data_IF_791586488298
#
_entry.id   IF_791586488298
#
_cell.length_a   1.000
_cell.length_b   1.000
_cell.length_c   1.000
_cell.angle_alpha   90.00
_cell.angle_beta   90.00
_cell.angle_gamma   90.00
#
_symmetry.space_group_name_H-M   'P 1'
#
loop_
_entity.id
_entity.type
_entity.pdbx_description
1 polymer ?
#
# COMPACT_ATOMS: atom_id res chain seq x y z
N UNK A 1 6.29 24.07 -3.09
CA UNK A 1 5.05 24.43 -3.52
C UNK A 1 4.82 23.15 -4.49
N UNK A 2 3.62 22.42 -3.91
CA UNK A 2 3.25 21.12 -4.67
C UNK A 2 3.53 21.22 -6.67
N UNK A 3 3.55 19.77 -6.61
CA UNK A 3 3.05 19.67 -8.38
C UNK A 3 2.30 18.75 -8.15
N UNK A 4 1.61 18.72 -9.47
CA UNK A 4 0.62 17.56 -10.19
C UNK A 4 0.61 17.42 -11.36
N UNK A 5 0.67 16.25 -12.03
CA UNK A 5 0.38 16.30 -13.23
C UNK A 5 0.04 14.91 -13.32
N UNK A 6 -0.83 14.13 -14.40
CA UNK A 6 -1.57 13.25 -14.89
C UNK A 6 -0.18 12.18 -16.27
N UNK A 7 -0.13 10.94 -15.02
CA UNK A 7 0.43 9.84 -15.73
C UNK A 7 -0.22 9.17 -16.68
N UNK A 8 -1.96 9.37 -17.03
CA UNK A 8 -2.39 8.40 -17.80
C UNK A 8 -3.89 9.29 -18.11
N UNK A 9 -4.52 9.47 -19.20
CA UNK A 9 -5.27 10.43 -19.89
C UNK A 9 -6.73 9.60 -19.45
N UNK A 10 -7.04 9.82 -18.65
CA UNK A 10 -8.25 9.03 -17.98
C UNK A 10 -9.08 9.55 -16.77
N UNK A 11 -10.30 9.74 -16.64
CA UNK A 11 -10.91 10.55 -15.13
C UNK A 11 -10.69 9.63 -13.91
N UNK A 12 -10.88 10.51 -12.88
CA UNK A 12 -10.87 9.77 -11.41
C UNK A 12 -12.11 9.59 -11.31
N UNK A 13 -11.92 8.37 -10.79
CA UNK A 13 -13.45 7.97 -9.45
C UNK A 13 -13.51 8.30 -8.55
N UNK A 14 -14.64 8.84 -8.34
CA UNK A 14 -14.97 9.70 -6.75
C UNK A 14 -15.28 7.23 -6.31
N UNK A 15 -15.07 7.75 -4.31
CA UNK A 15 -15.24 6.51 -3.61
C UNK A 15 -17.27 7.43 -3.31
N UNK A 16 -17.78 6.19 -3.69
CA UNK A 16 -19.10 6.11 -3.05
C UNK A 16 -19.48 6.51 -1.58
N UNK A 17 -20.60 7.28 -2.02
CA UNK A 17 -21.37 8.61 -0.73
C UNK A 17 -22.14 7.11 0.83
N UNK A 18 -21.45 6.20 0.46
CA UNK A 18 -21.60 5.51 1.53
C UNK A 18 -20.73 5.31 2.42
N UNK A 19 -19.53 5.28 2.25
CA UNK A 19 -18.47 5.38 3.30
C UNK A 19 -18.71 6.25 4.38
N UNK A 20 -19.60 5.80 5.30
CA UNK A 20 -19.46 6.45 6.64
C UNK A 20 -17.72 6.56 7.71
N UNK A 21 -17.28 8.02 7.70
CA UNK A 21 -16.90 8.05 8.28
C UNK A 21 -15.70 7.45 9.59
N UNK A 22 -14.89 6.45 9.56
CA UNK A 22 -15.02 5.48 10.99
C UNK A 22 -14.03 6.53 11.76
N UNK A 23 -14.86 6.17 13.05
CA UNK A 23 -13.80 6.50 14.11
C UNK A 23 -12.13 5.72 14.15
N UNK A 24 -11.40 6.49 15.36
CA UNK A 24 -10.60 5.80 16.20
C UNK A 24 -10.13 4.11 16.24
N UNK A 25 -11.35 3.91 16.95
CA UNK A 25 -11.44 2.23 17.26
C UNK A 25 -11.96 1.09 16.44
N UNK A 26 -12.60 1.94 15.26
CA UNK A 26 -13.33 1.15 14.09
C UNK A 26 -12.08 1.11 13.00
N UNK A 27 -10.86 2.52 12.69
CA UNK A 27 -10.03 2.11 11.70
C UNK A 27 -8.87 1.49 12.46
N UNK A 28 -8.05 1.37 14.25
CA UNK A 28 -7.30 0.56 14.60
C UNK A 28 -7.97 -1.21 14.69
N UNK A 29 -9.37 -1.40 14.80
CA UNK A 29 -9.79 -2.72 14.64
C UNK A 29 -10.20 -3.46 13.47
N UNK A 30 -9.93 -2.51 12.34
CA UNK A 30 -9.79 -3.11 11.20
C UNK A 30 -8.14 -3.29 10.40
N UNK A 31 -7.17 -1.74 10.61
CA UNK A 31 -5.62 -2.10 10.45
C UNK A 31 -5.40 -2.62 11.06
N UNK A 32 -5.71 -2.96 12.26
CA UNK A 32 -4.67 -3.10 13.45
C UNK A 32 -4.90 -4.69 14.48
N UNK A 33 -5.97 -5.37 13.55
CA UNK A 33 -6.80 -6.53 13.69
C UNK A 33 -6.04 -7.24 15.00
N UNK A 34 -4.86 -8.02 14.87
CA UNK A 34 -3.72 -8.81 15.27
C UNK A 34 -3.77 -8.07 16.74
N UNK A 35 -3.37 -6.83 16.80
CA UNK A 35 -3.50 -5.75 18.10
C UNK A 35 -4.51 -5.56 19.03
N UNK A 36 -5.83 -5.40 18.31
CA UNK A 36 -6.89 -4.88 18.96
C UNK A 36 -7.18 -6.42 20.08
N UNK A 37 -7.11 -7.43 19.47
CA UNK A 37 -7.46 -8.38 20.14
C UNK A 37 -6.69 -8.25 21.36
N UNK A 38 -6.18 -7.45 21.75
CA UNK A 38 -5.03 -7.60 23.22
C UNK A 38 -5.57 -6.34 23.99
N UNK A 39 -6.47 -5.55 23.49
CA UNK A 39 -6.35 -4.11 23.92
C UNK A 39 -8.20 -4.62 24.93
N UNK A 40 -7.51 -3.54 26.38
CA UNK A 40 -8.58 -3.47 27.37
C UNK A 40 -9.18 -1.95 27.10
N UNK A 41 -8.31 -1.18 27.25
CA UNK A 41 -8.89 0.50 26.77
C UNK A 41 -8.44 1.50 25.90
N UNK A 42 -8.44 2.06 25.51
CA UNK A 42 -7.82 3.15 24.33
C UNK A 42 -8.09 4.41 25.36
N UNK A 43 -6.78 4.78 25.23
CA UNK A 43 -6.65 6.43 25.95
C UNK A 43 -6.50 7.00 24.73
N UNK A 44 -6.17 7.15 24.05
CA UNK A 44 -5.70 8.41 22.99
C UNK A 44 -5.28 8.11 21.52
N UNK A 45 -6.01 8.69 20.25
CA UNK A 45 -5.52 8.62 18.89
C UNK A 45 -5.68 10.23 18.87
N UNK A 46 -4.71 9.91 17.31
CA UNK A 46 -4.49 10.90 16.79
C UNK A 46 -6.11 11.66 16.03
N UNK A 47 -6.64 10.10 15.91
CA UNK A 47 -7.85 10.50 15.11
C UNK A 47 -9.16 10.95 15.72
N UNK A 48 -9.18 12.30 15.60
CA UNK A 48 -10.39 12.96 16.31
C UNK A 48 -11.91 12.93 15.26
N UNK A 49 -12.96 11.90 16.29
CA UNK A 49 -14.02 12.33 15.98
C UNK A 49 -14.34 11.35 14.99
N UNK A 50 -14.21 11.33 13.55
CA UNK A 50 -14.77 10.51 12.75
C UNK A 50 -13.93 10.80 11.04
N UNK A 51 -13.14 10.07 10.63
CA UNK A 51 -12.26 10.37 9.75
C UNK A 51 -12.74 9.32 8.21
N UNK A 52 -12.46 9.96 6.85
CA UNK A 52 -12.92 9.61 5.95
C UNK A 52 -11.91 8.80 5.26
N UNK A 53 -11.30 7.74 6.08
CA UNK A 53 -10.19 6.74 6.09
C UNK A 53 -11.21 5.52 5.49
N UNK A 54 -10.25 4.71 4.39
CA UNK A 54 -10.24 2.98 4.59
C UNK A 54 -9.11 2.50 4.96
N UNK A 55 -9.58 1.91 6.12
CA UNK A 55 -8.80 1.72 7.13
C UNK A 55 -7.75 -0.13 5.99
N UNK A 56 -6.20 -0.42 6.93
CA UNK A 56 -5.32 -0.67 5.44
C UNK A 56 -3.84 -0.96 7.07
N UNK A 57 -3.32 -2.56 7.32
CA UNK A 57 -2.26 -2.76 7.87
C UNK A 57 -0.98 -1.62 7.09
N UNK A 58 -1.12 -1.96 6.00
CA UNK A 58 -0.21 -1.04 5.54
C UNK A 58 -0.85 0.47 4.47
N UNK A 59 -1.34 1.34 5.11
CA UNK A 59 -2.06 2.63 3.78
C UNK A 59 -0.91 2.82 3.47
N UNK A 60 0.13 2.92 3.45
CA UNK A 60 1.02 3.29 1.99
C UNK A 60 1.26 2.63 0.81
N UNK A 61 1.35 1.38 1.18
CA UNK A 61 1.57 0.39 -0.04
C UNK A 61 0.22 0.31 -0.52
N UNK A 62 -0.72 0.41 0.33
CA UNK A 62 -2.37 -0.12 -0.23
C UNK A 62 -2.87 1.12 -0.79
N UNK A 63 -2.15 2.55 -0.69
CA UNK A 63 -2.67 3.63 -1.18
C UNK A 63 -2.66 3.68 -2.57
N UNK A 64 -0.80 3.45 -2.89
CA UNK A 64 -0.30 3.03 -4.54
C UNK A 64 -1.10 1.87 -5.23
N UNK A 65 -0.92 0.85 -4.62
CA UNK A 65 -1.52 -0.02 -4.77
C UNK A 65 -3.07 0.45 -5.74
N UNK A 66 -3.89 1.21 -4.77
CA UNK A 66 -5.78 1.37 -4.88
C UNK A 66 -5.87 2.76 -5.81
N UNK A 67 -4.78 3.28 -6.21
CA UNK A 67 -5.01 4.62 -6.63
C UNK A 67 -4.54 4.55 -7.89
N UNK A 68 -4.08 3.29 -8.25
CA UNK A 68 -3.60 2.70 -10.05
C UNK A 68 -4.63 2.38 -10.11
N UNK A 69 -5.27 0.87 -9.62
CA UNK A 69 -5.98 -0.09 -10.07
C UNK A 69 -7.62 0.79 -9.86
N UNK A 70 -7.82 1.78 -8.89
CA UNK A 70 -9.26 2.34 -9.37
C UNK A 70 -9.41 3.38 -9.58
N UNK A 71 -8.41 3.88 -10.21
CA UNK A 71 -8.16 5.36 -10.70
C UNK A 71 -8.57 6.30 -9.83
N UNK A 72 -7.98 6.60 -8.29
CA UNK A 72 -7.84 7.69 -7.81
C UNK A 72 -6.73 8.79 -7.96
N UNK A 73 -7.69 10.08 -8.14
CA UNK A 73 -6.06 10.87 -7.84
C UNK A 73 -5.15 10.93 -6.94
N UNK A 74 -4.00 10.64 -6.91
CA UNK A 74 -2.91 10.13 -5.50
C UNK A 74 -2.20 11.10 -5.37
N UNK A 75 -2.48 11.40 -3.86
CA UNK A 75 -1.67 12.55 -3.21
C UNK A 75 -1.07 11.92 -2.07
N UNK A 76 0.40 12.68 -2.36
CA UNK A 76 1.89 12.03 -1.38
C UNK A 76 2.62 13.09 -1.01
N UNK A 77 3.00 13.12 0.40
CA UNK A 77 3.69 13.92 1.32
C UNK A 77 4.82 13.29 1.60
N UNK A 78 5.89 14.19 1.99
CA UNK A 78 7.14 14.11 2.33
C UNK A 78 7.37 13.00 3.47
N UNK A 79 6.42 13.29 4.48
CA UNK A 79 6.15 12.90 5.14
C UNK A 79 6.24 11.13 5.45
N UNK A 80 5.00 10.73 4.55
CA UNK A 80 4.09 9.94 4.12
C UNK A 80 5.29 8.76 3.49
N UNK A 81 6.21 9.17 2.29
CA UNK A 81 7.33 8.81 2.15
C UNK A 81 8.26 7.89 2.87
N UNK A 82 8.99 9.32 3.89
CA UNK A 82 9.96 8.99 4.80
C UNK A 82 9.33 7.68 5.98
N UNK A 83 8.01 8.39 6.42
CA UNK A 83 7.28 7.07 7.04
C UNK A 83 7.03 5.65 7.18
N UNK A 84 7.19 5.47 5.34
CA UNK A 84 6.82 4.41 4.83
C UNK A 84 8.75 3.96 4.52
N UNK A 85 9.65 4.64 4.67
CA UNK A 85 10.92 4.33 4.98
C UNK A 85 11.47 3.84 6.31
N UNK A 86 10.59 4.61 7.29
CA UNK A 86 11.44 4.48 9.00
C UNK A 86 10.27 3.47 9.09
N UNK A 87 9.19 2.82 8.72
CA UNK A 87 8.70 0.86 9.13
C UNK A 87 9.06 0.05 8.59
N UNK A 88 9.66 0.12 7.37
CA UNK A 88 10.60 -0.73 6.66
C UNK A 88 11.93 -0.87 7.68
N UNK A 89 12.94 0.34 7.65
CA UNK A 89 13.79 0.85 8.67
C UNK A 89 13.68 0.03 10.30
N UNK A 90 12.39 0.09 11.21
CA UNK A 90 11.87 -0.24 12.32
C UNK A 90 12.17 -1.90 12.10
N UNK A 91 11.41 -2.30 11.18
CA UNK A 91 11.61 -3.90 10.98
C UNK A 91 12.85 -4.04 10.83
N UNK A 92 13.44 -3.57 9.81
CA UNK A 92 15.16 -4.16 9.75
C UNK A 92 15.85 -4.24 11.06
N UNK A 93 16.09 -2.65 12.10
CA UNK A 93 16.25 -2.95 13.04
C UNK A 93 16.06 -3.89 14.37
N UNK A 94 14.72 -3.82 14.12
CA UNK A 94 14.56 -4.72 15.49
C UNK A 94 14.72 -6.21 15.02
N UNK A 95 14.56 -6.52 14.25
CA UNK A 95 14.83 -7.97 13.90
C UNK A 95 16.53 -8.81 13.87
N UNK A 96 17.00 -7.58 13.54
CA UNK A 96 18.88 -7.41 13.58
C UNK A 96 19.31 -6.79 14.79
N UNK A 97 18.08 -6.66 16.27
CA UNK A 97 18.73 -5.55 17.08
C UNK A 97 20.05 -5.87 17.84
N UNK A 98 20.53 -7.23 18.45
CA UNK A 98 21.63 -7.66 18.79
C UNK A 98 23.12 -7.30 18.25
N UNK A 99 22.88 -7.53 16.74
CA UNK A 99 23.66 -7.33 15.47
C UNK A 99 24.07 -5.84 15.35
N UNK A 100 23.57 -5.25 15.73
CA UNK A 100 23.53 -3.18 15.95
C UNK A 100 23.18 -2.45 17.41
N UNK A 101 23.44 -3.35 18.12
CA UNK A 101 23.15 -2.58 19.46
C UNK A 101 24.04 -1.41 19.83
N UNK A 102 25.42 -2.12 19.62
CA UNK A 102 26.25 -1.10 20.27
C UNK A 102 27.00 0.11 19.03
N UNK A 103 25.94 0.19 18.03
CA UNK A 103 25.60 1.24 16.87
C UNK A 103 24.86 2.63 17.95
N UNK A 104 23.74 2.27 18.63
CA UNK A 104 22.74 2.18 19.00
C UNK A 104 22.52 2.92 20.46
N UNK A 105 23.15 1.83 21.04
CA UNK A 105 23.45 1.99 22.67
C UNK A 105 23.98 2.12 23.78
N UNK A 106 24.65 2.84 24.44
CA UNK A 106 25.59 2.47 25.11
C UNK A 106 26.00 1.93 26.42
N UNK A 107 24.49 0.67 26.17
CA UNK A 107 23.94 0.12 27.76
C UNK A 107 22.90 -1.30 27.12
N UNK A 108 23.41 -2.45 28.18
CA UNK A 108 22.50 -3.18 27.86
C UNK A 108 20.81 -3.56 28.67
N UNK A 109 20.41 -3.80 28.04
CA UNK A 109 18.59 -3.48 28.43
C UNK A 109 17.59 -2.13 27.87
N UNK A 110 16.62 -2.28 28.52
CA UNK A 110 16.13 -1.14 27.84
C UNK A 110 15.70 0.18 29.38
N UNK A 111 15.72 1.24 28.73
CA UNK A 111 15.50 2.98 29.63
C UNK A 111 14.38 3.52 29.48
N UNK A 112 14.09 4.04 30.04
CA UNK A 112 12.80 4.92 30.10
C UNK A 112 12.64 6.17 30.13
N UNK A 113 11.25 6.88 29.38
CA UNK A 113 10.86 8.27 29.18
C UNK A 113 9.61 8.52 29.20
N UNK A 114 8.59 9.39 29.48
CA UNK A 114 7.08 9.46 29.44
C UNK A 114 6.71 11.37 28.93
N UNK A 115 5.56 11.18 28.15
CA UNK A 115 4.31 12.16 28.10
C UNK A 115 2.80 11.77 28.03
N UNK A 116 1.77 12.73 27.81
CA UNK A 116 0.07 12.48 28.37
C UNK A 116 -0.92 13.26 27.36
N UNK A 117 -2.00 12.48 26.76
CA UNK A 117 -3.18 12.82 26.53
C UNK A 117 -4.72 11.93 26.01
N UNK A 118 -5.66 12.43 25.59
CA UNK A 118 -6.99 11.52 25.50
C UNK A 118 -8.09 11.73 24.07
N UNK A 119 -9.31 10.73 23.70
CA UNK A 119 -10.06 10.96 23.15
C UNK A 119 -10.99 9.96 22.10
N UNK A 120 -12.44 9.83 21.44
CA UNK A 120 -13.36 9.28 20.70
C UNK A 120 -15.09 9.75 20.03
N UNK A 121 -15.54 9.00 19.46
CA UNK A 121 -16.83 8.44 18.93
C UNK A 121 -17.63 7.45 18.04
N UNK A 122 -18.73 7.69 17.20
CA UNK A 122 -19.07 7.15 16.20
C UNK A 122 -20.62 7.27 15.50
N UNK A 123 -21.37 6.46 14.33
CA UNK A 123 -21.56 5.55 12.76
C UNK A 123 -22.87 5.58 11.96
N UNK A 124 -23.03 5.34 10.78
CA UNK A 124 -23.66 4.58 10.18
C UNK A 124 -23.71 3.53 8.85
N UNK A 125 -24.74 3.78 7.91
CA UNK A 125 -24.24 2.53 6.75
C UNK A 125 -24.54 3.05 5.09
N UNK A 126 -24.31 2.14 4.31
CA UNK A 126 -24.44 2.20 2.87
C UNK A 126 -25.47 1.28 1.62
N UNK A 127 -25.39 1.77 0.64
CA UNK A 127 -26.55 0.82 -0.26
C UNK A 127 -26.10 0.92 -1.88
N UNK A 128 -25.38 1.74 -2.31
CA UNK A 128 -25.59 2.12 -4.13
C UNK A 128 -24.49 1.78 -5.11
N UNK A 129 -24.34 0.99 -5.70
CA UNK A 129 -22.73 0.32 -6.02
C UNK A 129 -23.49 -0.43 -7.63
N UNK A 130 -24.16 -0.37 -8.57
CA UNK A 130 -24.54 -1.45 -9.35
C UNK A 130 -25.28 -0.89 -10.51
N UNK A 131 -25.28 0.37 -10.68
CA UNK A 131 -25.64 0.70 -12.08
C UNK A 131 -24.90 0.63 -13.91
N UNK A 132 -23.29 0.91 -13.16
CA UNK A 132 -22.46 2.28 -14.02
C UNK A 132 -22.14 0.63 -15.53
N UNK A 133 -22.30 -0.58 -15.60
CA UNK A 133 -21.81 -1.44 -16.47
C UNK A 133 -22.59 -1.75 -17.74
N UNK A 134 -23.44 -0.82 -18.19
CA UNK A 134 -24.35 -1.15 -19.10
C UNK A 134 -24.04 -0.50 -20.37
N UNK A 135 -23.05 0.12 -20.36
CA UNK A 135 -22.76 1.13 -21.71
C UNK A 135 -21.46 0.70 -22.67
N UNK A 136 -20.96 0.26 -22.26
CA UNK A 136 -19.53 -0.35 -23.46
C UNK A 136 -20.15 -1.70 -24.00
N UNK A 137 -20.96 -2.17 -23.95
CA UNK A 137 -22.14 -2.68 -25.09
C UNK A 137 -22.35 -2.43 -26.21
N UNK A 138 -22.58 -1.14 -25.80
CA UNK A 138 -23.44 -0.12 -27.48
C UNK A 138 -22.36 -0.18 -28.42
N UNK A 139 -21.00 -0.06 -28.30
CA UNK A 139 -19.81 0.61 -29.16
C UNK A 139 -19.86 -0.49 -30.39
N UNK A 140 -20.14 -2.00 -30.47
CA UNK A 140 -19.32 -2.90 -30.82
C UNK A 140 -20.51 -3.82 -31.55
N UNK A 141 -21.44 -3.15 -31.98
CA UNK A 141 -22.67 -4.09 -32.85
C UNK A 141 -22.94 -3.17 -34.09
N UNK A 142 -23.18 -4.03 -34.77
CA UNK A 142 -23.22 -3.55 -36.35
C UNK A 142 -24.89 -3.09 -36.53
N UNK A 143 -25.44 -3.31 -35.74
CA UNK A 143 -27.19 -2.82 -35.57
C UNK A 143 -27.18 -2.06 -34.36
N UNK A 144 -27.34 -0.66 -34.58
CA UNK A 144 -27.19 0.43 -33.00
C UNK A 144 -28.75 0.62 -32.53
N UNK A 145 -29.70 -0.34 -32.78
CA UNK A 145 -31.06 -0.53 -32.35
C UNK A 145 -31.08 -1.20 -31.42
N UNK A 146 -30.23 -2.55 -31.82
CA UNK A 146 -30.28 -3.65 -30.68
C UNK A 146 -30.04 -3.71 -29.58
N UNK A 147 -29.65 -2.46 -28.89
CA UNK A 147 -29.56 -1.96 -27.37
C UNK A 147 -31.14 -1.97 -26.93
N UNK A 148 -31.76 -0.86 -27.63
CA UNK A 148 -32.75 -0.46 -27.54
C UNK A 148 -33.82 -1.40 -27.33
N UNK A 149 -33.39 -2.46 -28.07
CA UNK A 149 -34.37 -3.43 -28.50
C UNK A 149 -34.31 -4.49 -26.89
N UNK A 150 -33.11 -5.18 -26.65
CA UNK A 150 -32.80 -5.89 -25.85
C UNK A 150 -32.92 -4.96 -24.42
N UNK A 151 -32.64 -4.08 -23.88
CA UNK A 151 -32.66 -3.41 -22.25
C UNK A 151 -34.49 -3.10 -22.49
N UNK A 152 -35.30 -3.24 -21.36
CA UNK A 152 -36.43 -2.69 -21.14
C UNK A 152 -36.91 -1.11 -20.49
N UNK A 153 -37.47 -0.04 -21.39
CA UNK A 153 -37.61 0.83 -21.05
C UNK A 153 -39.67 0.91 -20.65
N UNK A 154 -40.20 -0.34 -19.95
CA UNK A 154 -41.11 -0.18 -19.49
C UNK A 154 -41.54 0.70 -18.44
N UNK A 155 -42.62 0.93 -18.34
CA UNK A 155 -43.51 1.55 -17.07
C UNK A 155 -43.23 0.85 -16.06
N UNK A 156 -43.10 -0.27 -15.84
CA UNK A 156 -43.06 -1.55 -14.70
C UNK A 156 -41.57 -1.94 -14.50
N UNK A 157 -40.25 -1.02 -15.36
CA UNK A 157 -39.11 -1.29 -15.53
C UNK A 157 -37.85 -1.16 -14.22
N UNK A 158 -37.37 -1.47 -13.29
CA UNK A 158 -36.63 -1.65 -12.62
C UNK A 158 -35.34 -1.64 -12.73
N UNK A 159 -34.36 -0.95 -11.94
CA UNK A 159 -33.03 -1.23 -11.70
C UNK A 159 -31.99 -2.37 -12.18
N UNK A 160 -32.86 -3.76 -11.61
CA UNK A 160 -32.44 -4.92 -11.30
C UNK A 160 -33.09 -5.54 -12.75
N UNK A 161 -34.46 -4.90 -13.49
CA UNK A 161 -34.51 -5.37 -14.77
C UNK A 161 -33.93 -5.04 -16.20
N UNK A 162 -32.83 -3.97 -15.64
CA UNK A 162 -31.77 -3.67 -16.68
C UNK A 162 -30.84 -3.92 -16.73
N UNK A 163 -30.33 -4.36 -15.24
CA UNK A 163 -29.22 -5.24 -14.66
C UNK A 163 -29.29 -7.08 -15.50
N UNK A 164 -30.25 -7.33 -15.25
CA UNK A 164 -30.66 -8.92 -15.73
C UNK A 164 -30.56 -8.84 -17.00
N UNK A 165 -31.10 -7.66 -18.22
CA UNK A 165 -31.59 -7.80 -19.45
C UNK A 165 -29.85 -7.49 -20.32
N UNK A 166 -29.09 -6.72 -19.04
CA UNK A 166 -27.69 -6.41 -19.74
C UNK A 166 -27.06 -7.54 -19.77
N UNK A 167 -27.04 -8.16 -18.79
CA UNK A 167 -26.89 -9.84 -18.73
C UNK A 167 -26.75 -10.90 -19.93
N UNK A 168 -28.08 -10.82 -19.48
CA UNK A 168 -28.62 -11.61 -20.80
C UNK A 168 -28.57 -11.22 -22.34
N UNK A 169 -27.70 -9.74 -22.33
CA UNK A 169 -27.38 -9.74 -23.84
C UNK A 169 -26.32 -10.23 -23.86
N UNK A 170 -25.25 -10.02 -22.95
CA UNK A 170 -23.91 -10.58 -22.92
C UNK A 170 -23.82 -11.79 -23.08
N UNK A 171 -24.86 -12.44 -22.62
CA UNK A 171 -24.70 -14.47 -22.67
C UNK A 171 -25.59 -14.53 -24.14
N UNK A 172 -26.18 -13.69 -24.68
CA UNK A 172 -26.45 -14.16 -25.98
C UNK A 172 -25.52 -13.63 -27.23
N UNK A 173 -24.25 -12.82 -26.64
CA UNK A 173 -23.46 -12.42 -27.75
C UNK A 173 -22.05 -13.40 -27.75
N UNK A 174 -22.23 -13.94 -26.47
CA UNK A 174 -20.71 -14.87 -26.37
C UNK A 174 -20.51 -15.96 -27.16
N UNK A 175 -20.93 -16.01 -28.86
CA UNK A 175 -20.27 -16.41 -29.64
C UNK A 175 -19.31 -16.03 -30.69
N UNK A 176 -19.58 -14.58 -30.51
CA UNK A 176 -19.19 -13.43 -31.24
C UNK A 176 -17.92 -12.16 -30.62
N UNK A 177 -18.28 -12.62 -29.17
CA UNK A 177 -17.54 -11.83 -28.29
C UNK A 177 -16.82 -13.08 -27.12
N UNK A 178 -15.53 -12.64 -27.07
CA UNK A 178 -15.26 -13.30 -25.57
C UNK A 178 -14.70 -11.59 -24.58
N UNK A 179 -15.11 -12.43 -23.35
CA UNK A 179 -15.12 -11.58 -22.45
C UNK A 179 -14.50 -11.56 -21.06
N UNK A 180 -13.33 -10.81 -21.78
CA UNK A 180 -12.66 -10.46 -20.69
C UNK A 180 -12.03 -9.64 -20.06
N UNK A 181 -12.63 -9.24 -18.52
CA UNK A 181 -12.18 -7.96 -17.82
C UNK A 181 -11.02 -8.09 -17.55
N UNK A 182 -10.39 -7.45 -18.38
CA UNK A 182 -8.92 -6.66 -18.56
C UNK A 182 -9.20 -5.01 -17.88
N UNK A 183 -8.96 -5.16 -16.34
CA UNK A 183 -8.59 -3.43 -15.51
C UNK A 183 -7.78 -3.07 -16.37
N UNK A 184 -8.32 -1.95 -16.68
CA UNK A 184 -7.12 -1.28 -17.04
C UNK A 184 -6.66 -0.33 -16.14
N UNK A 185 -5.53 -0.31 -15.86
CA UNK A 185 -4.51 0.46 -14.65
C UNK A 185 -4.19 1.63 -14.66
N UNK A 186 -4.00 2.42 -13.93
CA UNK A 186 -3.56 3.81 -14.40
C UNK A 186 -3.67 4.96 -13.69
N UNK A 187 -2.90 6.00 -12.83
CA UNK A 187 -3.37 7.12 -12.36
C UNK A 187 -3.80 8.46 -12.99
N UNK A 188 -5.17 8.87 -12.69
CA UNK A 188 -5.33 9.86 -13.50
C UNK A 188 -4.28 11.24 -13.29
N UNK A 189 -3.97 11.56 -11.86
CA UNK A 189 -3.56 12.17 -11.40
C UNK A 189 -2.55 11.97 -10.44
N UNK A 190 -1.29 12.47 -10.28
CA UNK A 190 -0.51 12.39 -9.02
C UNK A 190 -0.27 13.96 -8.76
N UNK A 191 -0.65 14.09 -7.20
CA UNK A 191 0.25 15.25 -6.61
C UNK A 191 1.23 15.47 -5.77
N UNK A 192 1.97 15.74 -5.70
CA UNK A 192 3.20 15.73 -4.78
C UNK A 192 3.08 17.20 -3.31
N UNK A 193 3.06 16.63 -2.70
CA UNK A 193 2.93 18.14 -1.94
C UNK A 193 4.40 18.52 -1.47
N UNK A 194 4.36 19.59 -0.55
CA UNK A 194 5.29 20.36 0.13
C UNK A 194 6.49 20.79 -0.96
N UNK A 195 7.56 21.19 -0.55
CA UNK A 195 8.71 21.89 -1.37
C UNK A 195 9.70 20.72 -2.15
N UNK A 196 10.62 20.90 -3.02
CA UNK A 196 11.28 20.58 -3.93
C UNK A 196 12.16 20.00 -2.79
N UNK A 197 12.49 20.87 -2.32
CA UNK A 197 13.93 20.43 -1.07
C UNK A 197 13.49 19.66 0.18
N UNK A 198 12.11 19.09 0.33
CA UNK A 198 11.84 18.16 0.94
C UNK A 198 12.05 16.85 0.41
N UNK A 199 12.01 16.48 -0.24
CA UNK A 199 12.36 15.56 -1.53
C UNK A 199 13.72 15.32 -1.73
N UNK A 200 14.37 16.59 -1.72
CA UNK A 200 16.17 15.99 -1.37
C UNK A 200 16.43 16.20 -0.41
N UNK A 201 15.95 16.22 1.04
CA UNK A 201 16.56 15.77 2.06
C UNK A 201 16.16 14.73 2.04
N UNK A 202 14.96 13.56 1.88
CA UNK A 202 14.78 12.38 1.61
C UNK A 202 15.75 11.51 1.03
N UNK A 203 16.01 12.64 -0.70
CA UNK A 203 17.08 11.57 -0.78
C UNK A 203 18.47 11.30 -0.10
N UNK A 204 18.92 12.97 0.10
CA UNK A 204 20.14 13.10 1.17
C UNK A 204 20.15 11.85 1.89
N UNK A 205 18.98 11.90 3.29
CA UNK A 205 18.68 10.69 3.90
C UNK A 205 19.42 9.17 3.71
N UNK A 206 19.04 9.03 2.48
CA UNK A 206 18.67 7.43 1.99
C UNK A 206 20.22 6.80 1.98
N UNK A 207 21.42 8.21 2.03
CA UNK A 207 22.99 7.74 2.09
C UNK A 207 23.08 7.15 3.54
N UNK A 208 22.05 7.40 4.43
CA UNK A 208 22.53 7.01 5.78
C UNK A 208 22.02 5.47 6.01
N UNK A 209 21.87 4.90 4.93
CA UNK A 209 21.05 3.04 5.05
C UNK A 209 22.58 2.45 4.60
N UNK A 210 23.47 3.36 3.97
CA UNK A 210 24.93 2.47 3.65
C UNK A 210 25.73 1.92 4.39
N UNK A 211 25.25 2.33 5.69
CA UNK A 211 26.24 2.48 7.05
C UNK A 211 25.74 0.57 7.40
N UNK A 212 25.09 0.31 7.49
CA UNK A 212 24.51 -1.29 8.03
C UNK A 212 25.11 -1.82 7.67
N UNK A 213 24.08 -2.58 6.86
CA UNK A 213 24.77 -3.90 5.92
C UNK A 213 24.42 -4.08 4.75
N UNK A 214 24.71 -4.99 3.77
CA UNK A 214 24.83 -5.38 2.61
C UNK A 214 23.44 -4.88 1.83
N UNK A 215 22.75 -5.40 3.00
CA UNK A 215 20.58 -5.54 2.68
C UNK A 215 20.25 -3.92 2.60
N UNK A 216 20.78 -3.31 3.20
CA UNK A 216 20.01 -1.89 3.69
C UNK A 216 21.13 -0.89 2.27
N UNK A 217 22.08 -1.42 1.56
CA UNK A 217 22.52 -0.98 0.43
C UNK A 217 21.88 -1.69 -0.58
N UNK A 218 21.78 -2.73 -0.69
CA UNK A 218 20.68 -3.40 -2.06
C UNK A 218 19.28 -2.36 -1.58
N UNK A 219 18.53 -2.29 -0.68
CA UNK A 219 17.89 -0.98 -0.14
C UNK A 219 17.85 0.19 -0.83
N UNK A 220 18.95 0.77 -0.37
CA UNK A 220 19.34 1.96 -1.24
C UNK A 220 19.23 2.33 -2.60
N UNK A 221 20.00 0.96 -2.98
CA UNK A 221 19.62 0.89 -4.59
C UNK A 221 18.27 1.16 -5.15
N UNK A 222 16.96 0.27 -4.00
CA UNK A 222 15.55 0.19 -4.69
C UNK A 222 15.30 1.66 -4.37
N UNK A 223 15.75 2.38 -3.66
CA UNK A 223 14.69 3.99 -3.26
C UNK A 223 15.32 4.62 -3.89
N UNK A 224 16.93 4.92 -3.99
CA UNK A 224 17.51 6.15 -5.23
C UNK A 224 16.72 6.35 -6.39
N UNK A 225 16.04 5.46 -7.35
CA UNK A 225 15.41 5.91 -8.37
C UNK A 225 14.30 6.33 -7.94
N UNK A 226 13.87 6.15 -7.46
CA UNK A 226 12.03 6.43 -6.98
C UNK A 226 12.41 7.65 -6.50
N UNK A 227 13.02 7.88 -5.53
CA UNK A 227 13.20 9.68 -4.38
C UNK A 227 13.65 10.77 -5.42
N UNK A 228 14.71 10.19 -6.58
CA UNK A 228 15.29 10.79 -7.75
C UNK A 228 14.54 11.40 -8.76
N UNK A 229 13.29 10.55 -9.03
CA UNK A 229 12.25 10.68 -10.01
C UNK A 229 10.84 11.89 -8.99
N UNK A 230 10.93 11.29 -7.59
CA UNK A 230 9.97 12.57 -7.00
C UNK A 230 10.69 14.05 -7.30
N UNK A 231 11.96 14.10 -6.78
CA UNK A 231 12.39 15.51 -7.16
C UNK A 231 12.46 15.92 -8.80
N UNK A 232 12.56 15.08 -9.43
CA UNK A 232 12.84 15.62 -11.33
C UNK A 232 11.28 16.06 -11.28
N UNK A 233 10.20 15.52 -10.84
CA UNK A 233 8.77 15.86 -10.99
C UNK A 233 8.20 17.40 -10.70
N UNK A 234 9.39 18.39 -9.90
CA UNK A 234 9.01 19.76 -10.02
C UNK A 234 9.99 20.45 -11.15
N UNK A 235 10.61 19.93 -11.64
CA UNK A 235 11.78 20.43 -13.23
C UNK A 235 11.00 19.43 -14.43
N UNK A 236 10.11 18.99 -14.59
CA UNK A 236 9.32 18.12 -15.81
C UNK A 236 8.43 17.46 -15.49
N UNK A 237 7.48 17.78 -14.92
CA UNK A 237 5.71 16.95 -14.22
C UNK A 237 5.17 16.10 -15.92
N UNK A 238 5.93 16.86 -16.68
CA UNK A 238 5.22 15.81 -18.37
C UNK A 238 5.86 15.15 -19.33
N UNK A 239 7.38 14.74 -18.51
CA UNK A 239 8.16 14.26 -19.13
C UNK A 239 7.93 12.69 -20.03
N UNK A 240 7.73 12.48 -21.14
CA UNK A 240 7.42 11.50 -21.56
C UNK A 240 8.24 9.67 -20.44
N UNK A 241 9.14 10.24 -20.17
CA UNK A 241 9.93 8.85 -19.63
C UNK A 241 9.24 9.24 -18.00
N UNK A 242 8.91 10.40 -17.51
CA UNK A 242 7.91 10.74 -16.17
C UNK A 242 7.22 9.86 -16.02
N UNK A 243 6.22 10.00 -17.07
CA UNK A 243 4.96 9.23 -17.13
C UNK A 243 4.62 7.60 -17.23
N UNK A 244 5.94 7.28 -17.57
CA UNK A 244 6.23 5.69 -17.89
C UNK A 244 6.49 5.16 -16.27
N UNK A 245 7.31 5.65 -15.34
CA UNK A 245 7.78 5.58 -14.05
C UNK A 245 6.49 5.78 -13.50
N UNK A 246 5.66 6.39 -13.59
CA UNK A 246 4.74 6.58 -12.44
C UNK A 246 3.52 5.52 -13.14
N UNK A 247 3.18 4.76 -14.53
CA UNK A 247 2.34 3.90 -14.74
C UNK A 247 3.25 2.60 -14.59
N UNK A 248 4.27 2.44 -13.85
CA UNK A 248 5.18 1.22 -13.31
C UNK A 248 4.98 1.44 -11.31
N UNK A 249 4.10 2.07 -10.58
CA UNK A 249 3.87 1.67 -9.46
C UNK A 249 3.51 0.38 -9.08
N UNK A 250 2.77 -0.33 -9.69
CA UNK A 250 2.19 -1.83 -9.49
C UNK A 250 1.51 -2.21 -10.31
N UNK A 251 2.46 -3.17 -10.68
CA UNK A 251 1.11 -4.29 -11.80
C UNK A 251 1.10 -5.31 -10.69
N UNK A 252 -0.12 -5.86 -10.88
CA UNK A 252 -1.24 -6.61 -10.24
C UNK A 252 -1.43 -7.38 -11.09
N UNK A 253 -1.10 -8.40 -10.94
CA UNK A 253 -1.30 -9.73 -11.40
C UNK A 253 -1.68 -10.72 -10.75
N UNK A 254 -3.34 -10.88 -11.46
CA UNK A 254 -4.54 -11.80 -10.85
C UNK A 254 -4.10 -13.35 -10.79
N UNK A 255 -3.87 -14.11 -10.32
CA UNK A 255 -3.57 -15.82 -10.74
C UNK A 255 -4.92 -16.60 -10.23
N UNK A 256 -5.87 -16.23 -10.50
CA UNK A 256 -7.10 -16.86 -10.50
C UNK A 256 -7.12 -16.90 -8.83
N UNK A 257 -7.02 -18.62 -8.58
CA UNK A 257 -7.36 -18.75 -6.78
C UNK A 257 -6.00 -18.56 -6.09
N UNK A 258 -4.97 -18.02 -6.81
CA UNK A 258 -3.42 -17.88 -6.17
C UNK A 258 -3.32 -16.07 -5.31
N UNK A 259 -2.57 -15.94 -4.16
CA UNK A 259 -2.53 -14.84 -3.87
C UNK A 259 -2.04 -13.93 -4.82
N UNK A 260 -2.32 -12.58 -4.46
CA UNK A 260 -2.28 -11.29 -5.31
C UNK A 260 -0.50 -10.75 -5.06
N UNK A 261 -0.11 -10.86 -6.85
CA UNK A 261 1.41 -10.49 -7.41
C UNK A 261 1.90 -9.22 -7.08
N UNK A 262 2.66 -8.21 -6.31
CA UNK A 262 2.69 -7.00 -6.53
C UNK A 262 4.09 -6.93 -7.26
N UNK A 263 4.38 -6.41 -8.18
CA UNK A 263 5.89 -6.00 -8.67
C UNK A 263 5.53 -4.46 -8.86
N UNK A 264 7.13 -3.86 -9.95
CA UNK A 264 7.01 -2.25 -9.81
C UNK A 264 7.59 -1.56 -8.76
N UNK A 265 7.64 -0.28 -8.91
CA UNK A 265 8.37 0.63 -7.90
C UNK A 265 8.02 0.33 -6.21
N UNK A 266 6.72 -0.12 -5.98
CA UNK A 266 6.40 0.51 -4.68
C UNK A 266 7.00 -0.49 -3.91
N UNK A 267 7.46 -2.08 -4.30
CA UNK A 267 7.97 -2.80 -3.75
C UNK A 267 9.20 -2.63 -2.98
N UNK A 268 10.05 -1.31 -3.43
CA UNK A 268 10.84 -0.64 -2.48
C UNK A 268 10.72 -0.39 -1.13
N UNK A 269 9.11 -0.20 -0.71
CA UNK A 269 8.35 0.17 0.69
C UNK A 269 8.36 -1.16 1.34
N UNK A 270 8.79 -2.46 0.34
CA UNK A 270 8.53 -4.06 0.78
C UNK A 270 9.51 -4.32 0.35
N UNK A 271 10.83 -4.22 1.53
CA UNK A 271 12.19 -4.91 1.52
C UNK A 271 12.37 -5.75 2.88
N UNK A 272 11.53 -5.53 3.80
CA UNK A 272 11.62 -6.45 4.62
C UNK A 272 10.27 -7.24 5.45
N UNK A 273 10.72 -8.19 6.11
CA UNK A 273 9.03 -8.96 6.26
C UNK A 273 9.15 -8.62 8.05
N UNK A 274 7.93 -8.89 8.65
CA UNK A 274 7.95 -8.71 9.47
C UNK A 274 9.03 -9.27 10.74
N UNK A 275 9.40 -10.08 10.92
CA UNK A 275 11.19 -10.58 11.79
C UNK A 275 11.97 -9.71 10.96
N UNK A 276 12.04 -8.45 10.29
CA UNK A 276 13.40 -7.74 9.33
C UNK A 276 14.25 -8.71 8.89
N UNK A 277 13.59 -9.56 8.44
CA UNK A 277 14.41 -10.16 7.16
C UNK A 277 14.26 -10.07 5.81
N UNK A 278 15.43 -10.09 4.65
CA UNK A 278 15.27 -9.39 3.75
C UNK A 278 13.99 -10.45 2.84
N UNK A 279 13.35 -9.50 1.91
CA UNK A 279 12.50 -9.96 0.77
C UNK A 279 13.18 -10.06 -0.51
N UNK A 280 14.12 -8.52 -1.02
CA UNK A 280 14.30 -8.74 -2.31
C UNK A 280 15.23 -9.93 -2.88
N UNK A 281 15.93 -9.54 -4.31
CA UNK A 281 16.60 -10.50 -4.28
C UNK A 281 17.46 -11.20 -4.14
N UNK A 282 17.90 -12.20 -3.91
CA UNK A 282 18.83 -12.98 -2.81
C UNK A 282 20.17 -12.56 -3.41
N UNK A 283 20.95 -12.22 -1.98
CA UNK A 283 21.91 -11.85 -1.88
C UNK A 283 23.24 -12.75 -1.57
N UNK A 284 24.77 -12.81 -2.22
CA UNK A 284 25.76 -13.49 -1.53
C UNK A 284 26.20 -12.77 -0.81
N UNK A 285 26.70 -13.33 0.67
CA UNK A 285 27.23 -12.99 1.71
C UNK A 285 26.96 -12.06 2.23
N UNK A 286 25.54 -12.44 3.26
CA UNK A 286 25.09 -11.32 4.37
C UNK A 286 25.80 -10.99 5.13
N UNK A 287 26.84 -11.46 5.14
CA UNK A 287 27.72 -10.74 6.56
C UNK A 287 28.87 -10.42 5.83
N UNK A 288 29.44 -9.88 4.65
CA UNK A 288 30.29 -9.06 4.40
C UNK A 288 29.78 -7.75 3.90
N UNK A 289 30.87 -6.60 4.68
CA UNK A 289 30.35 -5.20 4.33
C UNK A 289 31.70 -4.89 4.30
N UNK A 290 32.18 -4.23 2.95
CA UNK A 290 33.09 -3.20 3.14
C UNK A 290 32.97 -1.62 1.97
N UNK A 291 33.67 -0.74 2.86
CA UNK A 291 33.33 0.27 2.18
C UNK A 291 33.46 0.32 0.36
N UNK A 292 33.75 -0.03 -0.11
CA UNK A 292 33.63 -0.53 -1.57
C UNK A 292 31.98 -0.86 -1.95
N UNK A 293 31.28 -1.59 -1.29
CA UNK A 293 29.87 -1.30 -1.68
C UNK A 293 29.10 -0.23 -1.55
N UNK A 294 29.64 0.64 -0.54
CA UNK A 294 28.90 1.89 -0.56
C UNK A 294 29.06 2.55 -1.83
N UNK A 295 29.87 2.14 -2.66
CA UNK A 295 30.75 3.27 -3.71
C UNK A 295 29.93 2.59 -5.29
N UNK A 296 29.43 1.43 -4.83
CA UNK A 296 28.94 0.64 -6.28
C UNK A 296 27.46 1.75 -7.34
N UNK A 297 27.45 1.42 -8.39
CA UNK A 297 25.95 1.75 -9.29
C UNK A 297 25.13 0.79 -9.01
N UNK A 298 23.57 0.91 -8.51
CA UNK A 298 23.13 -0.07 -8.58
C UNK A 298 23.19 -1.47 -9.81
N UNK A 299 23.64 -0.94 -11.08
CA UNK A 299 23.67 -2.31 -11.90
C UNK A 299 24.95 -3.12 -11.53
N UNK A 300 26.40 -2.54 -11.50
CA UNK A 300 27.38 -3.17 -10.83
C UNK A 300 27.02 -4.26 -9.69
N UNK A 301 26.14 -3.18 -8.57
CA UNK A 301 25.92 -3.95 -7.21
C UNK A 301 24.69 -4.90 -7.36
N UNK A 302 24.00 -4.74 -7.99
CA UNK A 302 23.29 -5.88 -8.04
C UNK A 302 23.66 -7.35 -8.58
N UNK A 303 24.89 -7.00 -10.30
CA UNK A 303 24.97 -8.03 -11.26
C UNK A 303 26.20 -8.73 -10.47
N UNK A 304 26.40 -7.79 -9.23
CA UNK A 304 27.88 -8.67 -8.84
C UNK A 304 27.26 -9.23 -7.14
N UNK A 305 26.32 -9.00 -6.62
CA UNK A 305 25.68 -9.32 -5.21
C UNK A 305 24.56 -10.01 -5.09
N UNK A 306 23.85 -10.31 -6.26
CA UNK A 306 22.58 -11.24 -6.40
C UNK A 306 23.48 -12.78 -6.76
N UNK A 307 22.24 -13.76 -6.36
CA UNK A 307 22.46 -15.33 -7.48
C UNK A 307 21.41 -14.74 -8.72
N UNK A 308 22.77 -15.09 -9.74
CA UNK A 308 22.43 -15.34 -11.50
C UNK A 308 21.07 -16.24 -11.42
N UNK A 309 20.59 -16.86 -10.98
CA UNK A 309 19.72 -18.59 -11.14
C UNK A 309 18.23 -18.39 -10.91
N UNK A 310 18.28 -17.57 -9.66
CA UNK A 310 16.89 -16.90 -9.37
C UNK A 310 16.08 -16.34 -10.10
N UNK A 311 15.52 -16.67 -11.32
CA UNK A 311 14.44 -16.54 -12.19
C UNK A 311 13.12 -17.22 -11.15
N UNK A 312 12.46 -16.15 -11.13
CA UNK A 312 11.31 -15.93 -9.95
C UNK A 312 10.32 -17.07 -10.89
N UNK A 313 10.14 -18.46 -11.03
CA UNK A 313 9.00 -18.96 -11.57
C UNK A 313 7.95 -18.69 -10.83
N UNK A 314 6.89 -18.76 -11.79
CA UNK A 314 5.60 -18.31 -11.18
C UNK A 314 5.15 -20.13 -10.39
N UNK A 315 4.38 -19.94 -9.50
CA UNK A 315 4.06 -21.53 -9.30
C UNK A 315 3.52 -22.01 -10.53
N UNK A 316 2.70 -21.77 -11.27
CA UNK A 316 2.14 -21.98 -12.80
C UNK A 316 2.96 -22.12 -13.46
N UNK A 317 4.03 -22.81 -13.47
CA UNK A 317 5.16 -23.05 -14.33
C UNK A 317 4.12 -24.07 -15.67
N UNK A 318 3.42 -23.67 -16.57
CA UNK A 318 2.61 -23.82 -17.45
C UNK A 318 3.43 -23.24 -18.91
N UNK A 319 3.91 -24.49 -19.69
CA UNK A 319 4.97 -24.12 -20.88
C UNK A 319 4.60 -22.92 -21.88
N UNK A 320 3.28 -22.20 -21.98
CA UNK A 320 3.12 -21.23 -22.86
C UNK A 320 2.85 -19.95 -22.07
N UNK A 321 3.06 -19.88 -20.71
CA UNK A 321 2.87 -18.34 -19.97
C UNK A 321 4.16 -17.80 -20.33
N UNK A 322 3.81 -16.19 -20.25
CA UNK A 322 4.92 -15.65 -20.89
C UNK A 322 5.92 -15.01 -19.64
N UNK A 323 7.49 -15.05 -19.46
CA UNK A 323 8.14 -14.79 -18.95
C UNK A 323 8.30 -13.72 -18.29
N UNK A 324 7.74 -13.33 -16.63
CA UNK A 324 7.60 -11.84 -16.77
C UNK A 324 8.64 -11.45 -15.71
N UNK A 325 9.55 -10.24 -16.64
CA UNK A 325 10.37 -9.76 -16.68
C UNK A 325 10.34 -8.51 -15.76
N UNK A 326 11.72 -9.00 -14.23
CA UNK A 326 11.30 -8.09 -13.27
C UNK A 326 11.69 -6.35 -13.96
N UNK A 327 11.19 -5.48 -13.29
CA UNK A 327 10.99 -4.09 -13.65
C UNK A 327 12.90 -3.30 -13.12
N UNK A 328 13.02 -2.95 -13.98
CA UNK A 328 14.48 -2.50 -14.01
C UNK A 328 14.28 -0.44 -13.64
N UNK A 329 14.83 -0.04 -13.06
CA UNK A 329 15.07 1.43 -13.09
C UNK A 329 16.45 1.63 -12.68
N UNK A 330 17.18 2.51 -13.42
CA UNK A 330 18.61 3.32 -13.25
C UNK A 330 19.44 2.17 -12.78
N UNK A 331 19.32 0.81 -13.38
CA UNK A 331 20.15 -0.59 -12.98
C UNK A 331 19.46 -1.45 -12.06
N UNK A 332 18.58 -1.01 -11.15
CA UNK A 332 18.11 -1.27 -9.78
C UNK A 332 16.40 -2.38 -10.45
N UNK A 333 16.72 -4.02 -10.20
CA UNK A 333 15.79 -4.53 -10.68
C UNK A 333 14.76 -4.98 -9.05
N UNK A 334 13.62 -4.66 -9.55
CA UNK A 334 12.70 -4.47 -8.36
C UNK A 334 11.76 -5.83 -8.64
N UNK A 335 11.55 -6.34 -7.25
CA UNK A 335 11.40 -7.73 -6.89
C UNK A 335 9.60 -7.59 -6.63
N UNK A 336 9.47 -8.92 -6.84
CA UNK A 336 7.84 -9.61 -6.72
C UNK A 336 7.48 -9.32 -4.89
N UNK A 337 6.22 -9.54 -5.00
CA UNK A 337 6.08 -9.61 -3.47
C UNK A 337 4.47 -10.26 -3.36
N UNK A 338 4.10 -10.91 -2.69
CA UNK A 338 2.99 -11.34 -2.74
C UNK A 338 2.06 -10.62 -1.46
N UNK A 339 0.82 -10.63 -1.29
CA UNK A 339 -0.09 -9.79 -0.87
C UNK A 339 0.59 -10.19 0.93
N UNK A 340 0.70 -11.33 1.14
CA UNK A 340 0.99 -11.76 1.98
C UNK A 340 1.75 -11.68 2.96
N UNK A 341 2.62 -11.11 1.76
CA UNK A 341 4.50 -10.81 2.03
C UNK A 341 4.55 -8.84 2.49
N UNK A 342 3.43 -8.22 2.40
CA UNK A 342 3.38 -6.54 2.74
C UNK A 342 3.29 -6.71 4.06
N UNK A 343 4.22 -6.35 4.77
CA UNK A 343 4.33 -6.46 6.02
C UNK A 343 3.37 -4.90 6.60
N UNK A 344 3.24 -5.32 8.35
CA UNK A 344 2.66 -4.05 8.55
C UNK A 344 3.25 -2.72 8.43
N UNK A 345 2.53 -1.71 7.99
CA UNK A 345 2.63 0.03 7.68
C UNK A 345 3.41 0.81 9.11
N UNK A 346 2.90 -0.26 10.32
CA UNK A 346 2.79 0.28 11.69
C UNK A 346 4.05 0.01 12.34
N UNK A 347 4.23 0.72 13.47
CA UNK A 347 5.12 0.15 14.27
C UNK A 347 4.53 0.05 15.55
N UNK A 348 5.24 -1.03 17.02
CA UNK A 348 4.62 -0.69 18.06
C UNK A 348 5.60 -0.63 19.42
N UNK A 349 5.24 -0.27 20.55
CA UNK A 349 5.94 0.03 21.20
C UNK A 349 5.48 -0.14 22.67
N UNK A 350 5.60 -1.03 24.29
CA UNK A 350 5.60 -1.16 25.17
C UNK A 350 5.91 0.72 25.82
N UNK A 351 4.93 0.82 26.48
CA UNK A 351 4.90 2.04 27.01
C UNK A 351 4.34 1.95 28.89
N UNK A 352 4.86 3.02 29.93
CA UNK A 352 4.39 2.80 31.07
C UNK A 352 3.68 4.43 31.14
N UNK A 353 2.43 4.51 31.34
CA UNK A 353 1.88 5.51 31.67
C UNK A 353 1.85 5.78 33.64
N UNK A 354 2.54 6.76 34.15
CA UNK A 354 2.29 7.18 35.51
C UNK A 354 1.02 7.76 35.56
N UNK A 355 -0.05 7.17 35.98
CA UNK A 355 -1.41 8.27 36.43
C UNK A 355 -1.29 8.54 38.13
N UNK A 356 -0.45 9.74 38.72
CA UNK A 356 -0.85 10.07 39.67
C UNK A 356 -0.26 9.35 40.70
N UNK A 357 0.92 8.24 40.09
CA UNK A 357 1.69 7.14 41.24
C UNK A 357 1.36 6.07 40.97
N UNK A 358 0.18 5.63 39.77
CA UNK A 358 0.05 4.40 39.90
C UNK A 358 0.54 4.09 38.16
N UNK A 359 1.44 2.94 38.14
CA UNK A 359 2.35 2.30 36.60
C UNK A 359 1.21 1.63 36.20
N UNK A 360 1.06 1.88 34.76
CA UNK A 360 0.09 1.29 33.78
C UNK A 360 0.86 0.83 32.92
N UNK A 361 0.92 -0.57 32.47
CA UNK A 361 1.34 -1.53 31.73
C UNK A 361 0.79 -0.75 30.35
N UNK A 362 0.83 -0.51 29.14
CA UNK A 362 0.10 0.05 28.07
C UNK A 362 1.38 -0.41 26.51
N UNK A 363 0.47 0.13 25.65
CA UNK A 363 1.29 0.06 24.12
C UNK A 363 0.65 0.98 23.41
N UNK A 364 1.59 1.78 22.14
CA UNK A 364 1.53 2.76 21.35
C UNK A 364 1.66 2.05 20.75
N UNK A 365 0.91 2.43 18.92
CA UNK A 365 1.69 2.22 17.74
C UNK A 365 1.23 3.08 16.93
N UNK A 366 2.01 3.23 15.95
CA UNK A 366 1.96 4.85 14.99
C UNK A 366 2.45 3.86 13.85
N UNK A 367 2.38 4.65 12.45
CA UNK A 367 2.14 4.35 11.28
C UNK A 367 1.34 5.10 10.19
N UNK A 368 1.61 4.16 8.92
CA UNK A 368 0.16 4.08 8.05
C UNK A 368 -0.51 2.74 8.24
N UNK A 369 -1.76 3.45 8.89
CA UNK A 369 -3.34 2.60 9.00
C UNK A 369 -4.03 2.50 8.15
N UNK A 370 -4.12 3.51 6.69
CA UNK A 370 -5.00 3.20 5.96
C UNK A 370 -4.86 4.35 4.83
N UNK A 371 -6.22 4.58 4.04
CA UNK A 371 -5.67 5.41 2.71
C UNK A 371 -6.91 6.28 3.59
N UNK A 372 -6.42 7.47 3.27
CA UNK A 372 -7.26 8.89 3.17
C UNK A 372 -7.62 9.30 2.06
N UNK A 373 -9.44 8.91 2.07
CA UNK A 373 -9.81 10.04 1.05
C UNK A 373 -9.98 11.75 0.94
N UNK A 374 -10.04 11.99 -0.23
CA UNK A 374 -10.24 13.42 -0.22
C UNK A 374 -11.27 14.12 -1.55
N UNK A 375 -11.48 15.22 -1.38
CA UNK A 375 -11.93 15.96 -2.97
C UNK A 375 -11.09 17.14 -3.40
N UNK A 376 -10.54 16.58 -4.57
CA UNK A 376 -9.67 17.64 -5.23
C UNK A 376 -10.50 19.10 -5.58
N UNK A 377 -11.73 18.78 -5.66
CA UNK A 377 -12.19 19.99 -5.69
C UNK A 377 -12.36 20.40 -7.30
N UNK A 378 -12.04 19.51 -7.94
CA UNK A 378 -11.46 19.81 -9.90
C UNK A 378 -12.62 18.98 -10.55
N UNK A 379 -13.44 19.35 -11.27
CA UNK A 379 -14.10 18.96 -12.00
C UNK A 379 -14.08 18.70 -13.36
N UNK A 380 -12.28 19.28 -14.04
CA UNK A 380 -11.57 18.39 -15.10
C UNK A 380 -11.11 16.77 -14.38
N UNK A 381 -10.74 16.70 -13.05
CA UNK A 381 -10.44 15.32 -12.77
C UNK A 381 -11.63 14.21 -12.16
N UNK A 382 -12.74 14.46 -12.04
CA UNK A 382 -13.61 13.84 -11.27
C UNK A 382 -15.07 14.30 -12.08
N UNK A 383 -16.25 14.28 -12.42
CA UNK A 383 -16.95 14.26 -12.72
C UNK A 383 -17.66 15.71 -11.33
N UNK A 384 -17.34 15.19 -10.21
CA UNK A 384 -17.91 15.99 -8.90
C UNK A 384 -17.13 17.10 -8.61
N UNK A 385 -15.59 16.43 -8.37
CA UNK A 385 -14.48 17.35 -7.77
C UNK A 385 -14.54 16.61 -6.15
N UNK A 386 -15.29 15.58 -6.45
CA UNK A 386 -15.19 14.91 -4.90
C UNK A 386 -14.98 13.44 -4.82
N UNK A 387 -14.56 13.79 -3.10
CA UNK A 387 -13.72 11.97 -2.91
C UNK A 387 -13.26 11.57 -3.90
N UNK A 388 -12.29 12.33 -4.59
CA UNK A 388 -11.87 11.28 -5.88
C UNK A 388 -10.49 11.30 -5.90
N UNK A 389 -9.98 12.06 -4.70
CA UNK A 389 -8.29 11.76 -4.32
C UNK A 389 -8.16 10.61 -2.84
N UNK A 390 -7.09 10.15 -3.02
CA UNK A 390 -6.55 9.04 -2.33
C UNK A 390 -4.89 9.41 -1.66
N UNK A 391 -4.51 9.74 -0.13
CA UNK A 391 -3.78 9.64 0.37
C UNK A 391 -3.12 9.03 1.49
N UNK A 392 -1.83 8.62 1.91
CA UNK A 392 -1.32 7.57 2.81
C UNK A 392 -2.51 7.89 4.26
N UNK A 393 -3.06 7.58 5.03
CA UNK A 393 -3.34 8.09 6.32
C UNK A 393 -3.01 7.42 7.50
N UNK A 394 -1.66 8.47 7.60
CA UNK A 394 -0.83 8.08 8.91
C UNK A 394 -1.39 8.46 10.36
N UNK A 395 -1.22 7.71 11.70
CA UNK A 395 -1.85 7.96 12.58
C UNK A 395 -1.42 6.63 14.29
N UNK A 396 -2.06 7.40 15.19
CA UNK A 396 -1.17 6.45 16.54
C UNK A 396 -2.44 6.52 17.02
N UNK A 397 -2.06 5.46 18.38
CA UNK A 397 -2.70 5.18 19.56
C UNK A 397 -1.88 4.92 20.33
N UNK A 398 -3.15 4.96 21.62
CA UNK A 398 -2.28 4.43 22.91
C UNK A 398 -3.04 3.84 24.24
N UNK A 399 -3.05 2.52 24.06
CA UNK A 399 -4.23 1.83 25.02
C UNK A 399 -3.33 0.85 26.15
N UNK A 400 -4.65 0.15 27.12
CA UNK A 400 -3.87 -0.66 27.86
C UNK A 400 -4.32 -2.17 27.26
N UNK A 401 -3.72 -3.43 27.33
CA UNK A 401 -3.78 -4.77 26.73
C UNK A 401 -3.86 -5.60 28.18
N UNK A 402 -4.93 -6.38 28.08
CA UNK A 402 -5.55 -7.50 28.56
C UNK A 402 -4.20 -8.10 29.19
N UNK A 403 -5.04 -8.79 30.24
CA UNK A 403 -3.60 -9.97 31.09
C UNK A 403 -3.65 -11.15 29.99
N UNK A 404 -2.63 -11.36 29.95
CA UNK A 404 -2.02 -12.66 29.13
C UNK A 404 -3.03 -14.48 29.23
N UNK A 405 -3.20 -14.49 30.35
CA UNK A 405 -4.38 -15.16 30.84
C UNK A 405 -5.87 -15.09 29.89
N UNK A 406 -6.12 -13.96 29.83
CA UNK A 406 -7.74 -13.54 29.25
C UNK A 406 -7.22 -12.90 27.76
N UNK A 407 -6.02 -12.89 26.77
CA UNK A 407 -6.25 -12.28 25.67
C UNK A 407 -6.94 -13.83 24.72
N UNK A 408 -7.42 -13.23 23.86
CA UNK A 408 -8.22 -14.33 22.93
C UNK A 408 -7.24 -15.43 22.45
N UNK A 409 -6.42 -16.37 22.84
CA UNK A 409 -5.68 -17.34 21.46
C UNK A 409 -6.41 -17.41 20.20
N UNK A 410 -5.22 -17.20 19.30
CA UNK A 410 -5.61 -17.47 17.80
C UNK A 410 -5.90 -18.67 17.17
N UNK A 411 -7.06 -19.02 17.79
CA UNK A 411 -7.68 -20.41 17.21
C UNK A 411 -8.17 -20.53 15.60
N UNK A 412 -7.43 -20.04 14.75
CA UNK A 412 -7.17 -20.77 13.49
C UNK A 412 -5.81 -21.29 12.90
N UNK A 413 -5.64 -22.36 12.21
CA UNK A 413 -4.68 -23.00 12.31
C UNK A 413 -4.57 -23.95 13.39
N UNK A 414 -5.13 -24.55 14.00
CA UNK A 414 -4.95 -25.64 14.40
C UNK A 414 -5.91 -26.77 14.21
N UNK A 415 -4.79 -27.43 13.29
CA UNK A 415 -5.52 -28.87 12.54
C UNK A 415 -5.51 -29.61 13.32
N UNK A 416 -6.11 -30.65 13.71
CA UNK A 416 -6.30 -31.37 14.95
C UNK A 416 -5.47 -32.93 14.11
N UNK A 417 -4.21 -33.05 13.90
CA UNK A 417 -3.82 -34.46 13.61
C UNK A 417 -3.90 -35.34 14.83
N UNK A 418 -5.33 -35.56 15.17
CA UNK A 418 -5.54 -36.77 16.06
C UNK A 418 -6.95 -37.15 15.73
N UNK A 419 -7.48 -37.79 15.27
CA UNK A 419 -8.69 -39.09 15.58
C UNK A 419 -8.24 -40.11 14.46
N UNK A 420 -7.72 -41.27 14.79
CA UNK A 420 -7.98 -42.47 13.70
C UNK A 420 -6.77 -42.91 12.57
#
# INVERSE_FOLDING_TARGET
>A
MPVSFSPATIPANSFHSGITPLSSTAIFREACYSKYKSVDEFYQSSFQGTSDIVPSSNGFVWTLTKAYSQHHGLVIRPDDVWLAILSQFNLFINGNSERFRSQFVSHEGKKELTVSAAGNRYTVDFGKLAYDMTEEIDRNIVDPSLRTWILPNFTTTTDNDIIVSSVVMMATMKKYFDYSFSLLCGLPRVTLEGEKSDWEDILGRLEKLKEYDIRTIAWYHLLKPVISRFVKAFDIPHGPEYLDFWNRIVHEIQGGCSPLYLSGWATAFVAFDEGGKWIGHSLVNESYYSEDLASLSASDFFAKHTRKNEIFLSPFDFEEMPKIENIVLDGAPYHYVTSNQVPNGYAEVDVTIDDNGVAIPSKMVAGHVGIQISSSGDKTLSSTGERDTVGPAAGWWIFSTLPEDKTPKNTLYEYNDDDD
#
